data_IF_166658285857
#
_entry.id   IF_166658285857
#
_cell.length_a   1.000
_cell.length_b   1.000
_cell.length_c   1.000
_cell.angle_alpha   90.00
_cell.angle_beta   90.00
_cell.angle_gamma   90.00
#
_symmetry.space_group_name_H-M   'P 1'
#
loop_
_entity.id
_entity.type
_entity.pdbx_description
1 polymer ?
#
# COMPACT_ATOMS: atom_id res chain seq x y z
N UNK A 1 3.59 -28.88 8.97
CA UNK A 1 2.89 -28.74 8.74
C UNK A 1 2.65 -27.75 8.48
N UNK A 2 1.96 -27.29 8.72
CA UNK A 2 1.89 -26.37 8.12
C UNK A 2 1.02 -25.56 7.94
N UNK A 3 0.38 -25.35 8.04
CA UNK A 3 0.24 -25.12 7.78
C UNK A 3 -0.43 -23.97 7.41
N UNK A 4 -0.26 -23.46 7.21
CA UNK A 4 -1.16 -22.30 6.77
C UNK A 4 -1.84 -21.82 6.66
N UNK A 5 -1.41 -21.53 6.26
CA UNK A 5 -2.44 -20.78 5.54
C UNK A 5 -2.42 -19.37 4.72
N UNK A 6 -3.38 -19.50 4.14
CA UNK A 6 -4.07 -18.08 3.67
C UNK A 6 -4.66 -17.04 4.56
N UNK A 7 -4.01 -16.88 5.07
CA UNK A 7 -4.57 -15.84 5.90
C UNK A 7 -4.43 -14.09 5.27
N UNK A 8 -5.42 -13.30 5.03
CA UNK A 8 -5.73 -12.32 5.02
C UNK A 8 -5.22 -11.32 5.17
N UNK A 9 -4.40 -10.26 4.52
CA UNK A 9 -3.72 -9.37 5.40
C UNK A 9 -4.32 -7.85 4.56
N UNK A 10 -4.40 -7.04 5.41
CA UNK A 10 -4.93 -5.55 5.28
C UNK A 10 -3.59 -4.73 5.54
N UNK A 11 -3.35 -4.14 4.81
CA UNK A 11 -2.13 -3.06 5.07
C UNK A 11 -2.85 -1.59 4.39
N UNK A 12 -3.45 -0.89 5.46
CA UNK A 12 -3.90 0.80 5.05
C UNK A 12 -2.62 1.58 5.76
N UNK A 13 -2.30 2.17 4.30
CA UNK A 13 -1.70 3.95 4.67
C UNK A 13 -2.03 4.71 4.60
N UNK A 14 -1.94 5.52 5.14
CA UNK A 14 -3.21 7.01 5.27
C UNK A 14 -1.74 8.10 5.64
N UNK A 15 -0.29 7.57 5.53
CA UNK A 15 0.49 8.56 6.29
C UNK A 15 1.18 9.28 4.46
N UNK A 16 1.45 10.09 4.43
CA UNK A 16 2.31 10.23 3.08
C UNK A 16 3.86 10.63 2.92
N UNK A 17 4.53 11.55 2.15
CA UNK A 17 5.28 11.14 2.03
C UNK A 17 6.63 11.97 3.47
N UNK A 18 5.70 13.21 3.57
CA UNK A 18 6.47 13.70 5.17
C UNK A 18 6.73 12.69 6.24
N UNK A 19 5.99 11.31 6.22
CA UNK A 19 6.28 10.63 7.30
C UNK A 19 6.89 9.22 6.91
N UNK A 20 8.35 9.43 6.23
CA UNK A 20 8.80 8.65 5.64
C UNK A 20 9.12 7.32 6.41
N UNK A 21 8.96 7.06 8.03
CA UNK A 21 9.47 5.68 8.20
C UNK A 21 8.03 4.99 8.22
N UNK A 22 6.88 6.02 8.67
CA UNK A 22 5.01 5.16 8.77
C UNK A 22 5.40 4.45 7.12
N UNK A 23 5.71 5.18 6.27
CA UNK A 23 5.44 4.85 4.61
C UNK A 23 6.64 3.68 4.46
N UNK A 24 7.44 3.58 4.68
CA UNK A 24 8.55 2.53 4.38
C UNK A 24 8.09 1.84 5.04
N UNK A 25 7.49 1.66 6.09
CA UNK A 25 7.73 0.02 7.22
C UNK A 25 6.36 -0.28 6.58
N UNK A 26 5.09 0.53 6.68
CA UNK A 26 4.05 -0.11 5.95
C UNK A 26 4.26 -0.65 4.72
N UNK A 27 4.62 -0.19 3.69
CA UNK A 27 5.27 -1.08 2.35
C UNK A 27 6.19 -2.46 2.72
N UNK A 28 6.92 -2.55 3.36
CA UNK A 28 7.77 -3.55 3.76
C UNK A 28 6.87 -4.48 4.79
N UNK A 29 5.90 -4.10 5.82
CA UNK A 29 5.26 -5.06 5.75
C UNK A 29 4.13 -5.83 4.97
N UNK A 30 3.73 -4.97 4.00
CA UNK A 30 2.80 -5.51 3.21
C UNK A 30 3.57 -6.60 2.25
N UNK A 31 5.07 -5.82 1.65
CA UNK A 31 5.94 -7.09 0.83
C UNK A 31 6.48 -8.16 1.35
N UNK A 32 6.61 -8.03 3.35
CA UNK A 32 6.94 -9.42 3.95
C UNK A 32 5.79 -10.41 4.12
N UNK A 33 4.59 -9.88 4.72
CA UNK A 33 3.51 -10.61 4.25
C UNK A 33 3.32 -11.32 3.03
N UNK A 34 3.06 -10.54 1.93
CA UNK A 34 3.00 -11.40 0.53
C UNK A 34 4.17 -12.36 0.34
N UNK A 35 5.65 -12.08 0.54
CA UNK A 35 6.64 -13.23 0.96
C UNK A 35 6.19 -14.22 1.70
N UNK A 36 5.66 -14.18 2.79
CA UNK A 36 5.44 -15.61 3.38
C UNK A 36 3.69 -15.61 3.32
N UNK A 37 3.84 -15.90 1.79
CA UNK A 37 2.38 -16.32 1.30
C UNK A 37 1.29 -16.11 1.86
N UNK A 38 0.93 -14.95 2.48
CA UNK A 38 -0.43 -14.49 3.05
C UNK A 38 -0.79 -13.56 1.95
N UNK A 39 -2.21 -13.83 1.16
CA UNK A 39 -2.73 -12.68 0.71
C UNK A 39 -2.83 -11.48 1.33
N UNK A 40 -2.67 -10.57 0.27
CA UNK A 40 -2.06 -9.24 0.68
C UNK A 40 -3.34 -7.77 0.31
N UNK A 41 -3.83 -6.90 0.51
CA UNK A 41 -4.65 -6.08 0.11
C UNK A 41 -4.10 -5.34 0.56
N UNK A 42 -3.63 -3.51 -0.24
CA UNK A 42 -2.75 -2.23 0.12
C UNK A 42 -4.21 -1.86 0.03
N UNK A 43 -3.96 -0.84 0.90
CA UNK A 43 -5.38 0.00 0.36
C UNK A 43 -4.35 1.83 0.79
N UNK A 44 -4.55 2.40 0.19
CA UNK A 44 -3.89 3.77 0.28
C UNK A 44 -5.12 5.11 0.16
N UNK A 45 -5.08 5.72 1.49
CA UNK A 45 -5.76 6.97 1.60
C UNK A 45 -5.17 8.12 1.84
N UNK A 46 -6.25 9.33 2.05
CA UNK A 46 -5.56 10.49 2.38
C UNK A 46 -4.12 10.76 1.78
N UNK A 47 -3.13 11.09 2.72
CA UNK A 47 -1.90 11.81 2.24
C UNK A 47 -1.10 9.93 1.66
N UNK A 48 -1.91 8.82 1.96
CA UNK A 48 -1.16 7.94 1.24
C UNK A 48 -1.47 7.70 0.21
N UNK A 49 -2.27 8.49 -0.64
CA UNK A 49 -2.18 8.08 -1.89
C UNK A 49 -0.93 8.57 -3.21
N UNK A 50 -0.52 9.88 -2.54
CA UNK A 50 0.81 10.29 -3.42
C UNK A 50 2.02 9.56 -3.16
N UNK A 51 1.71 8.36 -2.37
CA UNK A 51 3.18 7.63 -2.58
C UNK A 51 3.51 7.01 -4.04
N UNK A 52 2.28 6.76 -4.97
CA UNK A 52 2.49 6.71 -6.00
C UNK A 52 2.77 7.00 -7.34
N UNK A 53 2.78 8.40 -6.81
CA UNK A 53 3.65 9.24 -7.59
C UNK A 53 4.21 9.67 -7.07
N UNK A 54 5.57 9.49 -6.74
CA UNK A 54 6.68 10.30 -5.77
C UNK A 54 7.61 9.82 -6.55
N UNK A 55 8.02 11.15 -7.30
CA UNK A 55 9.08 11.40 -7.91
C UNK A 55 10.01 11.26 -7.65
N UNK A 56 10.37 11.56 -6.47
CA UNK A 56 11.91 11.74 -5.26
C UNK A 56 11.65 10.57 -4.25
N UNK A 57 11.03 9.35 -4.89
CA UNK A 57 10.94 7.95 -4.29
C UNK A 57 12.64 7.77 -4.07
N UNK A 58 13.50 7.66 -4.96
CA UNK A 58 15.00 7.08 -4.17
C UNK A 58 15.78 8.46 -3.02
N UNK A 59 15.01 9.38 -2.59
CA UNK A 59 15.54 10.21 -1.47
C UNK A 59 14.21 10.10 -0.09
N UNK A 60 13.99 9.12 -0.75
CA UNK A 60 13.05 9.02 0.67
C UNK A 60 13.60 7.87 1.09
N UNK A 61 14.13 7.25 2.60
CA UNK A 61 14.47 6.06 3.00
C UNK A 61 14.10 5.98 4.37
N UNK A 62 13.52 4.95 4.46
CA UNK A 62 13.25 4.70 5.80
C UNK A 62 14.14 4.40 6.90
N UNK A 63 14.14 5.33 8.63
CA UNK A 63 15.24 4.57 9.35
C UNK A 63 15.08 3.18 9.79
N UNK A 64 15.43 2.40 8.97
CA UNK A 64 15.64 1.01 9.12
C UNK A 64 14.37 0.49 8.31
N UNK A 65 13.71 0.71 8.08
CA UNK A 65 12.75 0.11 7.39
C UNK A 65 12.32 0.33 5.35
N UNK A 66 13.71 0.52 4.81
CA UNK A 66 13.96 0.58 3.47
C UNK A 66 14.34 1.51 2.40
N UNK A 67 13.97 1.69 1.01
CA UNK A 67 13.75 2.51 0.39
C UNK A 67 12.89 2.57 -0.38
N UNK A 68 11.90 3.87 -0.30
CA UNK A 68 10.60 4.00 -1.01
C UNK A 68 10.94 3.41 -2.66
N UNK A 69 11.50 3.53 -3.10
CA UNK A 69 11.95 3.65 -4.80
C UNK A 69 12.36 1.95 -4.72
N UNK A 70 12.90 1.40 -3.91
CA UNK A 70 13.25 -0.34 -4.18
C UNK A 70 11.43 -0.81 -3.48
N UNK A 71 10.83 -0.41 -2.66
CA UNK A 71 9.68 -1.09 -1.95
C UNK A 71 8.51 -0.88 -3.18
N UNK A 72 8.48 0.44 -3.81
CA UNK A 72 7.67 0.72 -5.25
C UNK A 72 7.86 -0.22 -6.12
N UNK A 73 9.24 -0.55 -6.56
CA UNK A 73 9.59 -1.25 -7.46
C UNK A 73 8.86 -2.72 -7.23
N UNK A 74 9.19 -3.48 -6.10
CA UNK A 74 8.83 -4.66 -5.74
C UNK A 74 7.46 -5.08 -5.62
N UNK A 75 6.66 -3.57 -5.15
CA UNK A 75 5.87 -3.55 -5.05
C UNK A 75 4.47 -3.83 -6.59
N UNK A 76 5.47 -2.94 -8.04
CA UNK A 76 5.07 -3.03 -9.30
C UNK A 76 4.72 -4.63 -9.72
N UNK A 77 5.63 -5.62 -9.19
CA UNK A 77 6.05 -7.22 -9.36
C UNK A 77 5.33 -7.87 -8.85
N UNK A 78 4.92 -7.23 -7.74
CA UNK A 78 4.03 -8.55 -6.49
C UNK A 78 2.45 -9.05 -6.97
N UNK A 79 2.04 -9.77 -6.47
CA UNK A 79 0.66 -9.96 -6.34
C UNK A 79 -0.34 -9.20 -5.58
N UNK A 80 0.27 -8.23 -4.86
CA UNK A 80 -0.42 -7.33 -3.97
C UNK A 80 -1.34 -6.83 -4.47
N UNK A 81 -3.17 -6.70 -3.89
CA UNK A 81 -3.52 -6.26 -4.95
C UNK A 81 -4.00 -4.85 -3.82
N UNK A 82 -4.08 -3.62 -5.13
CA UNK A 82 -3.94 -2.07 -4.57
C UNK A 82 -5.42 -1.24 -4.61
N UNK A 83 -5.62 -0.88 -3.74
CA UNK A 83 -7.01 -0.34 -3.81
C UNK A 83 -6.35 1.46 -3.61
N UNK A 84 -6.64 2.37 -4.09
CA UNK A 84 -6.63 3.78 -3.63
C UNK A 84 -7.88 4.26 -3.88
N UNK A 85 -7.68 5.66 -2.33
CA UNK A 85 -8.94 6.19 -2.50
C UNK A 85 -9.24 7.23 -3.91
N UNK A 86 -10.33 6.93 -3.97
CA UNK A 86 -10.80 8.00 -5.01
C UNK A 86 -10.50 9.49 -5.10
N UNK A 87 -11.33 9.40 -3.98
CA UNK A 87 -11.75 10.80 -3.38
C UNK A 87 -10.50 11.55 -2.41
N UNK A 88 -9.48 10.90 -2.10
CA UNK A 88 -8.20 10.67 -1.90
C UNK A 88 -7.37 11.59 -3.07
N UNK A 89 -7.58 11.06 -3.95
CA UNK A 89 -6.86 11.25 -4.95
C UNK A 89 -7.07 12.79 -5.75
N UNK A 90 -8.57 12.35 -5.98
CA UNK A 90 -9.00 13.62 -6.41
C UNK A 90 -8.97 14.43 -6.03
N UNK A 91 -8.88 15.18 -4.39
CA UNK A 91 -8.94 16.23 -4.03
C UNK A 91 -7.62 16.82 -4.09
N UNK A 92 -6.75 15.57 -4.26
CA UNK A 92 -5.07 16.27 -4.47
C UNK A 92 -4.89 16.80 -6.24
N UNK A 93 -5.86 16.62 -7.03
CA UNK A 93 -5.44 16.91 -7.83
C UNK A 93 -4.91 15.35 -8.74
N UNK A 94 -5.08 14.32 -8.55
CA UNK A 94 -4.69 13.04 -9.53
C UNK A 94 -5.43 12.68 -10.22
N UNK A 95 -5.31 12.09 -11.27
CA UNK A 95 -6.19 11.50 -12.10
C UNK A 95 -5.83 9.70 -12.30
N UNK A 96 -6.36 9.03 -13.35
CA UNK A 96 -5.64 7.76 -13.27
C UNK A 96 -4.43 7.47 -13.97
N UNK A 97 -3.29 8.41 -14.28
CA UNK A 97 -2.11 8.34 -14.65
C UNK A 97 -1.25 8.00 -13.27
N UNK A 98 -1.76 8.25 -11.93
CA UNK A 98 -1.39 7.88 -10.83
C UNK A 98 -1.00 5.99 -11.15
N UNK A 99 -2.41 5.58 -11.09
CA UNK A 99 -1.82 4.22 -11.26
C UNK A 99 -0.98 3.65 -12.34
N UNK A 100 -0.25 4.22 -12.98
CA UNK A 100 0.39 3.78 -14.23
C UNK A 100 1.54 3.41 -13.90
N UNK A 101 1.44 1.23 -14.58
CA UNK A 101 2.53 0.63 -13.58
C UNK A 101 2.66 -0.05 -12.78
N UNK A 102 1.09 -0.14 -11.71
CA UNK A 102 0.71 -0.67 -11.16
C UNK A 102 -0.63 -1.65 -11.47
N UNK A 103 -0.84 -2.26 -10.72
CA UNK A 103 -1.90 -3.19 -10.01
C UNK A 103 -3.07 -2.42 -9.45
N UNK A 104 -3.78 -1.68 -9.94
CA UNK A 104 -4.33 -0.73 -8.88
C UNK A 104 -5.80 0.08 -9.72
N UNK A 105 -6.75 -0.03 -8.92
CA UNK A 105 -7.78 0.79 -8.99
C UNK A 105 -8.35 1.82 -7.72
N UNK A 106 -9.27 2.69 -8.63
CA UNK A 106 -9.63 3.84 -7.63
C UNK A 106 -10.59 3.01 -6.43
N UNK A 107 -11.02 3.22 -5.94
CA UNK A 107 -12.26 2.95 -5.13
C UNK A 107 -12.87 3.72 -4.01
N UNK A 108 -13.98 3.74 -3.25
CA UNK A 108 -14.64 4.45 -2.62
C UNK A 108 -14.75 3.58 -0.85
N UNK A 109 -14.80 4.44 0.09
CA UNK A 109 -14.54 4.17 1.29
C UNK A 109 -15.20 2.88 1.95
N UNK A 110 -16.44 2.40 1.11
CA UNK A 110 -17.18 0.93 1.34
C UNK A 110 -16.30 -0.09 0.99
N UNK A 111 -14.91 -0.04 -0.06
CA UNK A 111 -14.03 -1.22 -0.40
C UNK A 111 -13.37 -1.23 0.85
N UNK A 112 -13.21 -0.18 1.67
CA UNK A 112 -11.91 -0.08 2.86
C UNK A 112 -12.74 -0.99 4.24
N UNK A 113 -13.84 -0.66 4.16
CA UNK A 113 -15.38 -1.21 5.54
C UNK A 113 -15.14 -2.81 5.12
N UNK A 114 -15.24 -2.89 3.90
CA UNK A 114 -15.34 -4.52 3.24
C UNK A 114 -14.06 -5.35 3.19
N UNK A 115 -13.42 -4.69 2.94
CA UNK A 115 -12.11 -5.93 2.74
C UNK A 115 -11.36 -5.73 4.43
N UNK A 116 -11.73 -4.56 5.32
CA UNK A 116 -11.49 -4.39 6.77
C UNK A 116 -12.07 -6.17 7.90
N UNK A 117 -13.26 -5.87 7.28
CA UNK A 117 -14.20 -6.97 7.31
C UNK A 117 -13.62 -8.50 7.33
N UNK A 118 -13.16 -8.11 5.86
CA UNK A 118 -13.16 -9.78 5.37
C UNK A 118 -11.28 -10.25 5.74
N UNK A 119 -10.78 -9.41 6.12
CA UNK A 119 -9.02 -9.65 6.40
C UNK A 119 -8.93 -10.51 7.73
N UNK A 120 -8.31 -11.07 7.95
CA UNK A 120 -7.44 -11.67 9.11
C UNK A 120 -7.10 -10.89 10.24
N UNK A 121 -5.93 -10.08 9.93
CA UNK A 121 -5.24 -8.71 10.38
C UNK A 121 -5.45 -7.41 9.56
N UNK A 122 -5.50 -6.72 10.33
CA UNK A 122 -5.54 -5.35 9.63
C UNK A 122 -4.48 -4.22 10.42
N UNK A 123 -3.46 -3.75 9.35
CA UNK A 123 -2.46 -3.09 10.05
C UNK A 123 -2.30 -1.82 9.34
N UNK A 124 -2.04 -0.64 10.44
CA UNK A 124 -2.24 0.70 9.50
C UNK A 124 -1.54 1.80 10.01
N UNK A 125 -0.86 2.28 8.85
CA UNK A 125 0.30 3.15 9.31
C UNK A 125 0.46 4.85 8.71
#
# INVERSE_FOLDING_TARGET
MSIITDNTVLVHIYSGLESRNKVTLGLLVALTAEKNDHKVTLFLAGDGVQILNCKKAGEIVGQGTGDLYEHLQNLKSSKITIYVSGMSAKSRGFDEKLLDGYTAEFVMPDVLVEESIKADSVLCY
#
